data_IF_046883650293
#
_entry.id   IF_046883650293
#
_cell.length_a   1.000
_cell.length_b   1.000
_cell.length_c   1.000
_cell.angle_alpha   90.00
_cell.angle_beta   90.00
_cell.angle_gamma   90.00
#
_symmetry.space_group_name_H-M   'P 1'
#
loop_
_entity.id
_entity.type
_entity.pdbx_description
1 polymer ?
#
# COMPACT_ATOMS: atom_id res chain seq x y z
N UNK A 1 -25.85 23.23 17.23
CA UNK A 1 -26.60 24.22 17.33
C UNK A 1 -27.24 24.11 16.05
N UNK A 2 -28.47 24.36 15.09
CA UNK A 2 -28.77 23.93 13.91
C UNK A 2 -28.65 25.00 13.10
N UNK A 3 -27.83 24.94 12.26
CA UNK A 3 -27.52 25.41 10.65
C UNK A 3 -27.05 24.21 9.79
N UNK A 4 -27.65 23.20 9.71
CA UNK A 4 -27.63 22.43 8.49
C UNK A 4 -28.73 22.13 7.29
N UNK A 5 -29.81 23.39 7.72
CA UNK A 5 -30.15 23.55 6.44
C UNK A 5 -30.37 25.31 6.62
N UNK A 6 -29.62 25.37 6.02
CA UNK A 6 -29.39 26.78 4.19
C UNK A 6 -28.04 26.61 3.62
N UNK A 7 -27.84 26.17 2.53
CA UNK A 7 -27.12 26.30 1.68
C UNK A 7 -26.73 28.02 1.69
N UNK A 8 -25.65 28.49 2.78
CA UNK A 8 -25.83 29.91 2.44
C UNK A 8 -24.03 30.36 2.10
N UNK A 9 -24.11 30.14 1.05
CA UNK A 9 -22.77 30.31 0.00
C UNK A 9 -22.33 31.87 0.75
N UNK A 10 -23.01 32.73 1.43
CA UNK A 10 -22.19 34.43 1.46
C UNK A 10 -21.70 33.86 3.61
N UNK A 11 -22.15 33.07 3.84
CA UNK A 11 -21.51 32.62 5.72
C UNK A 11 -20.14 31.86 5.16
N UNK A 12 -20.02 30.71 4.43
CA UNK A 12 -19.32 29.87 3.52
C UNK A 12 -17.75 30.89 3.30
N UNK A 13 -18.62 31.95 2.48
CA UNK A 13 -17.17 33.00 2.10
C UNK A 13 -16.63 33.94 3.06
N UNK A 14 -17.71 34.18 4.20
CA UNK A 14 -17.30 34.60 4.98
C UNK A 14 -16.44 34.01 6.28
N UNK A 15 -16.49 33.05 6.47
CA UNK A 15 -15.76 31.75 7.04
C UNK A 15 -14.63 31.83 6.28
N UNK A 16 -14.36 31.53 4.87
CA UNK A 16 -13.39 31.48 3.85
C UNK A 16 -12.52 32.33 4.59
N UNK A 17 -13.08 33.42 4.52
CA UNK A 17 -12.49 34.66 4.87
C UNK A 17 -11.30 35.44 5.89
N UNK A 18 -12.16 34.70 7.10
CA UNK A 18 -11.69 34.77 8.18
C UNK A 18 -10.46 34.03 8.23
N UNK A 19 -10.70 32.68 7.76
CA UNK A 19 -9.84 31.41 7.73
C UNK A 19 -8.34 31.69 6.97
N UNK A 20 -8.15 32.19 5.85
CA UNK A 20 -7.92 32.72 4.91
C UNK A 20 -6.39 33.24 5.37
N UNK A 21 -5.92 33.99 6.19
CA UNK A 21 -5.10 34.30 6.87
C UNK A 21 -4.22 33.72 7.57
N UNK A 22 -4.81 32.41 8.29
CA UNK A 22 -4.13 31.54 9.03
C UNK A 22 -3.96 30.05 8.74
N UNK A 23 -4.88 29.78 7.14
CA UNK A 23 -4.32 28.79 6.57
C UNK A 23 -3.15 29.03 5.30
N UNK A 24 -1.58 28.42 5.93
CA UNK A 24 -0.97 28.46 5.50
C UNK A 24 -0.95 27.07 4.36
N UNK A 25 -2.02 27.56 3.27
CA UNK A 25 -1.49 26.64 2.11
C UNK A 25 -0.31 26.89 1.24
N UNK A 26 0.95 26.51 1.67
CA UNK A 26 1.85 26.40 0.55
C UNK A 26 1.65 25.43 -0.28
N UNK A 27 1.22 25.89 -1.52
CA UNK A 27 1.00 24.82 -2.80
C UNK A 27 2.35 24.77 -3.15
N UNK A 28 2.72 23.49 -3.50
CA UNK A 28 4.31 23.00 -4.21
C UNK A 28 4.63 24.12 -5.13
N UNK A 29 3.47 25.61 -5.64
CA UNK A 29 4.19 25.87 -7.22
C UNK A 29 4.54 27.03 -6.78
N UNK A 30 4.55 27.84 -6.02
CA UNK A 30 5.73 28.68 -5.74
C UNK A 30 6.38 29.51 -6.05
N UNK A 31 6.25 30.79 -7.23
CA UNK A 31 7.42 30.60 -8.16
C UNK A 31 9.51 31.30 -7.23
N UNK A 32 8.81 31.21 -6.59
CA UNK A 32 10.14 32.31 -5.47
C UNK A 32 10.60 31.09 -4.93
N UNK A 33 10.13 29.98 -4.98
CA UNK A 33 10.89 28.64 -4.31
C UNK A 33 10.56 27.16 -5.13
N UNK A 34 11.17 27.63 -6.16
CA UNK A 34 11.56 26.35 -7.29
C UNK A 34 12.74 25.93 -6.05
N UNK A 35 11.96 24.85 -4.92
CA UNK A 35 12.83 23.89 -4.75
C UNK A 35 13.27 23.32 -5.56
N UNK A 36 14.20 22.76 -6.51
CA UNK A 36 14.35 21.93 -7.54
C UNK A 36 14.15 20.37 -7.38
N UNK A 37 13.59 19.48 -6.82
CA UNK A 37 13.22 18.53 -6.09
C UNK A 37 13.28 17.38 -7.68
N UNK A 38 14.17 16.37 -7.81
CA UNK A 38 14.60 15.63 -8.89
C UNK A 38 13.04 14.99 -8.73
N UNK A 39 13.17 14.17 -9.68
CA UNK A 39 11.95 14.06 -10.64
C UNK A 39 11.10 12.67 -9.69
N UNK A 40 9.89 12.30 -9.88
CA UNK A 40 9.18 11.00 -9.30
C UNK A 40 8.67 10.43 -10.24
N UNK A 41 8.68 9.66 -10.78
CA UNK A 41 8.60 8.13 -11.56
C UNK A 41 7.16 7.52 -10.92
N UNK A 42 6.32 7.46 -11.22
CA UNK A 42 5.02 6.59 -10.58
C UNK A 42 4.71 5.10 -11.43
N UNK A 43 5.27 3.62 -11.08
CA UNK A 43 4.63 3.12 -12.14
C UNK A 43 3.75 1.94 -11.49
N UNK A 44 2.87 1.44 -11.89
CA UNK A 44 2.26 -0.01 -11.40
C UNK A 44 2.67 -1.15 -11.97
N UNK A 45 2.69 -1.97 -10.90
CA UNK A 45 3.65 -2.96 -11.15
C UNK A 45 2.89 -4.21 -10.82
N UNK A 46 1.89 -4.71 -11.96
CA UNK A 46 1.48 -5.94 -12.02
C UNK A 46 2.13 -7.51 -11.59
N UNK A 47 0.93 -8.13 -10.77
CA UNK A 47 1.57 -9.19 -10.14
C UNK A 47 0.66 -10.36 -10.42
N UNK A 48 0.94 -11.32 -10.55
CA UNK A 48 -0.12 -12.22 -10.81
C UNK A 48 0.03 -13.68 -9.18
N UNK A 49 -1.63 -13.46 -8.87
CA UNK A 49 -1.67 -14.94 -7.86
C UNK A 49 -0.90 -16.38 -8.23
N UNK A 50 -0.44 -16.63 -7.39
CA UNK A 50 0.11 -18.35 -6.78
C UNK A 50 -1.32 -18.90 -7.03
N UNK A 51 -0.95 -20.54 -7.94
CA UNK A 51 -1.67 -21.23 -7.20
C UNK A 51 -2.43 -21.48 -6.31
N UNK A 52 -2.18 -21.53 -5.22
CA UNK A 52 -2.36 -21.33 -3.54
C UNK A 52 -2.91 -19.99 -3.18
N UNK A 53 -2.50 -18.92 -3.56
CA UNK A 53 -2.96 -17.67 -3.48
C UNK A 53 -4.61 -17.64 -4.08
N UNK A 54 -4.72 -18.03 -5.30
CA UNK A 54 -6.15 -18.04 -6.37
C UNK A 54 -7.12 -18.81 -5.85
N UNK A 55 -6.87 -20.07 -5.05
CA UNK A 55 -7.76 -21.28 -4.13
C UNK A 55 -7.99 -20.59 -3.31
N UNK A 56 -7.40 -19.91 -2.23
CA UNK A 56 -7.76 -19.26 -0.99
C UNK A 56 -8.54 -18.01 -1.46
N UNK A 57 -8.07 -17.68 -2.48
CA UNK A 57 -9.15 -16.18 -2.83
C UNK A 57 -10.37 -16.49 -3.33
N UNK A 58 -10.45 -17.38 -4.28
CA UNK A 58 -11.79 -17.82 -4.72
C UNK A 58 -12.89 -18.46 -3.31
N UNK A 59 -11.81 -19.04 -3.17
CA UNK A 59 -13.20 -19.84 -1.28
C UNK A 59 -13.22 -18.93 -0.23
N UNK A 60 -12.57 -17.26 -0.28
CA UNK A 60 -12.51 -16.31 0.41
C UNK A 60 -14.13 -15.62 -0.30
N UNK A 61 -13.86 -15.29 -1.44
CA UNK A 61 -14.83 -14.52 -2.20
C UNK A 61 -16.30 -15.30 -1.83
N UNK A 62 -15.95 -16.54 -1.96
CA UNK A 62 -17.67 -17.34 -2.13
C UNK A 62 -18.12 -17.44 -0.55
N UNK A 63 -17.06 -17.14 0.08
CA UNK A 63 -17.75 -17.57 1.91
C UNK A 63 -17.78 -16.35 2.41
N UNK A 64 -17.19 -14.83 1.64
CA UNK A 64 -18.17 -13.64 2.19
C UNK A 64 -19.27 -13.17 1.16
N UNK A 65 -19.50 -13.47 0.31
CA UNK A 65 -20.93 -13.07 -1.01
C UNK A 65 -21.80 -14.13 -0.14
N UNK A 66 -21.50 -15.38 0.54
CA UNK A 66 -22.64 -15.88 1.22
C UNK A 66 -23.05 -15.41 2.97
N UNK A 67 -22.02 -15.18 3.30
CA UNK A 67 -22.14 -14.57 4.15
C UNK A 67 -22.74 -13.05 4.93
N UNK A 68 -22.37 -12.34 3.45
CA UNK A 68 -23.04 -11.09 2.81
C UNK A 68 -24.53 -10.88 2.78
N UNK A 69 -25.12 -12.01 2.18
CA UNK A 69 -26.38 -12.19 2.06
C UNK A 69 -27.19 -13.24 2.97
N UNK A 70 -26.18 -13.40 3.97
CA UNK A 70 -27.14 -13.93 5.46
C UNK A 70 -27.29 -13.02 6.31
N UNK A 71 -26.48 -12.23 6.05
CA UNK A 71 -26.51 -10.72 7.55
C UNK A 71 -26.73 -9.32 6.47
N UNK A 72 -27.80 -8.23 7.34
CA UNK A 72 -27.50 -7.08 7.53
C UNK A 72 -27.11 -6.07 8.44
N UNK A 73 -27.33 -4.85 8.20
CA UNK A 73 -27.06 -3.61 8.75
C UNK A 73 -25.11 -3.59 9.01
N UNK A 74 -24.84 -3.82 10.82
CA UNK A 74 -23.40 -3.45 10.98
C UNK A 74 -23.00 -5.18 10.36
N UNK A 75 -24.10 -6.20 11.41
CA UNK A 75 -22.96 -7.56 10.50
C UNK A 75 -22.74 -7.87 9.19
N UNK A 76 -23.47 -7.53 8.26
CA UNK A 76 -23.12 -7.35 6.99
C UNK A 76 -21.89 -6.38 6.59
N UNK A 77 -21.56 -5.29 7.09
CA UNK A 77 -20.47 -4.35 7.32
C UNK A 77 -19.25 -5.02 7.53
N UNK A 78 -19.63 -5.40 8.97
CA UNK A 78 -18.48 -6.50 9.51
C UNK A 78 -18.23 -7.39 8.34
N UNK A 79 -18.90 -8.58 7.89
CA UNK A 79 -18.66 -9.56 6.89
C UNK A 79 -17.83 -8.86 5.99
N UNK A 80 -18.06 -7.72 5.20
CA UNK A 80 -16.94 -7.01 4.23
C UNK A 80 -16.18 -6.85 4.48
N UNK A 81 -16.03 -6.25 6.30
CA UNK A 81 -14.25 -5.53 6.20
C UNK A 81 -13.77 -7.38 6.50
N UNK A 82 -14.41 -7.95 7.17
CA UNK A 82 -13.53 -8.95 7.30
C UNK A 82 -12.72 -9.83 6.16
N UNK A 83 -13.65 -9.92 5.03
CA UNK A 83 -13.43 -10.63 3.77
C UNK A 83 -12.52 -9.50 2.91
N UNK A 84 -12.40 -8.47 3.10
CA UNK A 84 -11.60 -7.47 2.47
C UNK A 84 -10.23 -7.56 2.91
N UNK A 85 -10.20 -7.57 3.95
CA UNK A 85 -9.01 -7.81 4.88
C UNK A 85 -8.44 -8.90 4.40
N UNK A 86 -9.12 -10.28 4.55
CA UNK A 86 -8.48 -11.62 4.10
C UNK A 86 -8.26 -11.64 2.49
N UNK A 87 -8.87 -10.59 1.82
CA UNK A 87 -8.67 -10.76 0.19
C UNK A 87 -7.46 -10.37 0.21
N UNK A 88 -6.55 -8.91 0.98
CA UNK A 88 -5.75 -8.24 1.22
C UNK A 88 -4.41 -8.99 1.74
N UNK A 89 -4.44 -9.73 2.61
CA UNK A 89 -3.72 -10.29 3.15
C UNK A 89 -3.44 -11.73 2.13
N UNK A 90 -4.18 -12.21 1.30
CA UNK A 90 -4.15 -13.39 0.22
C UNK A 90 -3.46 -12.60 -0.73
N UNK A 91 -3.61 -11.38 -1.29
CA UNK A 91 -2.95 -10.98 -2.20
C UNK A 91 -1.38 -11.03 -1.80
N UNK A 92 -1.38 -10.57 -0.65
CA UNK A 92 -0.10 -9.91 0.01
C UNK A 92 0.73 -11.09 0.02
N UNK A 93 0.31 -12.33 1.03
CA UNK A 93 0.95 -13.76 0.99
C UNK A 93 0.43 -14.94 1.52
N UNK A 94 -0.37 -16.05 1.29
CA UNK A 94 -0.83 -17.36 1.80
C UNK A 94 -0.62 -17.26 3.29
N UNK A 95 0.64 -17.21 3.63
CA UNK A 95 1.23 -17.61 5.00
C UNK A 95 0.62 -16.19 5.94
N UNK A 96 0.38 -14.81 5.52
CA UNK A 96 -0.22 -14.03 6.32
C UNK A 96 -1.50 -13.98 6.40
N UNK A 97 -2.15 -14.44 5.12
CA UNK A 97 -3.94 -15.05 5.51
C UNK A 97 -3.77 -16.22 6.01
N UNK A 98 -3.38 -17.01 6.29
CA UNK A 98 -3.53 -18.24 6.91
C UNK A 98 -2.51 -18.54 8.50
N UNK A 99 -2.20 -16.89 8.86
CA UNK A 99 -1.88 -16.67 10.44
C UNK A 99 -0.40 -17.64 10.67
N UNK A 100 0.49 -18.16 9.85
CA UNK A 100 1.44 -18.80 9.83
C UNK A 100 2.52 -18.03 10.84
N UNK A 101 3.34 -18.54 11.74
CA UNK A 101 4.22 -17.70 12.72
C UNK A 101 4.91 -17.30 11.69
N UNK A 102 5.73 -16.32 12.04
CA UNK A 102 6.75 -15.54 11.12
C UNK A 102 8.28 -15.51 11.81
N UNK A 103 8.59 -16.84 11.74
CA UNK A 103 9.91 -17.58 12.24
C UNK A 103 10.92 -17.14 11.22
N UNK A 104 11.95 -16.41 11.49
CA UNK A 104 12.70 -16.60 10.19
C UNK A 104 13.05 -17.60 9.53
N UNK A 105 13.74 -18.72 10.58
CA UNK A 105 13.93 -20.47 10.66
C UNK A 105 12.92 -20.61 9.26
N UNK A 106 11.75 -19.92 9.35
CA UNK A 106 10.63 -20.63 8.10
C UNK A 106 10.45 -20.25 6.84
N UNK A 107 11.01 -18.72 6.85
CA UNK A 107 10.71 -18.18 5.56
C UNK A 107 12.46 -18.57 4.61
N UNK A 108 12.33 -19.18 3.90
CA UNK A 108 13.22 -19.66 3.27
C UNK A 108 12.98 -19.55 2.00
N UNK A 109 13.71 -20.24 0.28
CA UNK A 109 13.65 -19.21 -0.47
C UNK A 109 11.82 -19.94 -1.04
N UNK A 110 11.38 -21.24 -0.60
CA UNK A 110 9.93 -21.83 -0.85
C UNK A 110 9.31 -20.72 -0.65
N UNK A 111 9.77 -19.93 0.77
CA UNK A 111 8.36 -19.08 1.09
C UNK A 111 8.05 -17.79 -0.40
N UNK A 112 9.28 -17.27 -0.58
CA UNK A 112 8.49 -16.46 -1.82
C UNK A 112 7.52 -17.02 -2.95
N UNK A 113 7.78 -18.16 -3.26
CA UNK A 113 7.42 -18.72 -4.72
C UNK A 113 5.67 -19.08 -4.16
N UNK A 114 5.25 -18.75 -2.96
CA UNK A 114 3.81 -18.70 -2.62
C UNK A 114 3.24 -17.29 -2.57
N UNK A 115 4.13 -16.45 -3.17
CA UNK A 115 3.27 -14.87 -3.31
C UNK A 115 3.87 -14.34 -4.52
N UNK A 116 3.15 -14.35 -5.83
CA UNK A 116 3.82 -13.16 -6.84
C UNK A 116 4.30 -11.99 -6.39
N UNK A 117 3.70 -11.21 -5.50
CA UNK A 117 4.12 -9.85 -4.49
C UNK A 117 5.78 -9.70 -4.34
N UNK A 118 5.49 -11.39 -3.64
CA UNK A 118 7.15 -11.38 -2.78
C UNK A 118 7.94 -11.73 -3.91
N UNK A 119 8.01 -12.70 -5.24
CA UNK A 119 8.71 -12.72 -6.26
C UNK A 119 8.84 -11.51 -6.68
N UNK A 120 8.28 -10.55 -6.79
CA UNK A 120 8.00 -9.54 -8.19
C UNK A 120 8.91 -7.97 -7.14
N UNK A 121 8.76 -8.08 -5.89
CA UNK A 121 10.00 -7.63 -5.10
C UNK A 121 10.99 -7.63 -5.00
N UNK A 122 11.24 -9.31 -4.91
CA UNK A 122 12.99 -9.77 -4.73
C UNK A 122 13.56 -9.33 -5.97
N UNK A 123 12.61 -9.60 -7.36
CA UNK A 123 13.09 -9.10 -8.56
C UNK A 123 13.80 -8.17 -9.14
N UNK A 124 12.61 -6.69 -8.45
CA UNK A 124 12.92 -5.70 -8.50
C UNK A 124 14.19 -4.88 -7.41
N UNK A 125 14.16 -5.24 -6.15
CA UNK A 125 15.07 -5.16 -5.31
C UNK A 125 16.53 -5.59 -5.50
N UNK A 126 16.46 -6.89 -6.47
CA UNK A 126 18.04 -7.27 -6.84
C UNK A 126 18.59 -6.01 -7.86
N UNK A 127 17.74 -5.93 -8.47
CA UNK A 127 18.39 -4.42 -9.61
C UNK A 127 18.27 -3.35 -8.92
N UNK A 128 17.82 -2.85 -7.66
CA UNK A 128 18.00 -1.88 -7.50
C UNK A 128 19.18 -1.79 -6.79
N UNK A 129 19.47 -3.10 -5.84
CA UNK A 129 20.29 -2.95 -5.00
C UNK A 129 22.08 -3.36 -5.81
N UNK A 130 21.92 -3.85 -6.87
CA UNK A 130 23.09 -3.91 -7.57
C UNK A 130 23.30 -2.43 -8.05
N UNK A 131 22.65 -1.78 -8.66
CA UNK A 131 23.00 -0.11 -8.87
C UNK A 131 23.76 0.62 -7.50
N UNK A 132 23.09 0.05 -6.10
CA UNK A 132 24.00 0.54 -4.75
C UNK A 132 22.26 1.53 -4.85
N UNK A 133 21.40 1.62 -4.82
CA UNK A 133 19.91 1.90 -4.43
C UNK A 133 19.47 1.29 -3.25
N UNK A 134 18.57 2.11 -2.57
CA UNK A 134 18.64 2.34 -1.29
C UNK A 134 16.68 2.38 -0.98
N UNK A 135 16.12 1.42 -0.49
CA UNK A 135 14.39 1.03 -1.01
C UNK A 135 13.50 0.78 0.07
N UNK A 136 12.28 1.57 0.32
CA UNK A 136 11.75 1.50 1.51
C UNK A 136 10.46 0.85 0.81
N UNK A 137 9.90 -0.32 1.55
CA UNK A 137 8.59 -1.35 1.39
C UNK A 137 7.79 -0.71 2.36
N UNK A 138 6.52 -0.44 2.01
CA UNK A 138 5.07 -0.05 2.48
C UNK A 138 4.14 -1.24 2.50
N UNK A 139 3.82 -0.87 3.86
CA UNK A 139 2.91 -2.16 3.70
C UNK A 139 1.58 -1.76 4.93
N UNK A 140 0.40 -1.92 4.71
CA UNK A 140 -0.62 -1.68 5.71
C UNK A 140 -0.28 -2.75 6.88
N UNK A 141 -0.26 -4.10 6.81
CA UNK A 141 0.39 -4.87 8.30
C UNK A 141 1.39 -5.38 8.26
N UNK A 142 1.88 -5.28 9.60
CA UNK A 142 2.52 -5.27 10.38
C UNK A 142 2.99 -6.98 9.98
N UNK A 143 2.55 -7.83 10.44
CA UNK A 143 2.74 -8.99 10.16
C UNK A 143 3.50 -8.96 8.68
N UNK A 144 3.09 -9.02 7.74
CA UNK A 144 3.64 -8.71 6.59
C UNK A 144 4.75 -8.14 7.03
N UNK A 145 4.89 -7.07 6.88
CA UNK A 145 6.28 -6.49 7.31
C UNK A 145 7.68 -6.91 8.16
N UNK A 146 6.86 -8.22 8.93
CA UNK A 146 8.29 -8.46 9.68
C UNK A 146 8.21 -9.87 8.72
N UNK A 147 7.35 -10.34 8.22
CA UNK A 147 7.73 -11.66 6.98
C UNK A 147 8.33 -10.96 5.81
N UNK A 148 8.41 -9.64 5.10
CA UNK A 148 9.17 -8.96 4.51
C UNK A 148 10.52 -8.88 4.66
N UNK A 149 10.74 -8.41 6.02
CA UNK A 149 12.15 -7.78 6.60
C UNK A 149 13.01 -9.24 6.94
N UNK A 150 12.34 -10.66 7.28
CA UNK A 150 12.73 -11.73 7.36
C UNK A 150 13.31 -12.54 6.18
N UNK A 151 12.17 -11.92 4.88
CA UNK A 151 12.83 -12.78 3.17
C UNK A 151 13.77 -11.70 3.22
N UNK A 152 13.34 -10.45 3.34
CA UNK A 152 14.98 -9.80 2.43
C UNK A 152 16.11 -9.91 3.43
N UNK A 153 16.54 -9.75 4.82
CA UNK A 153 17.52 -10.31 5.02
C UNK A 153 17.68 -11.66 4.76
N UNK A 154 17.35 -12.49 4.48
CA UNK A 154 17.65 -13.89 3.80
C UNK A 154 18.37 -13.81 2.69
N UNK A 155 17.51 -13.49 1.80
CA UNK A 155 17.86 -13.18 0.73
C UNK A 155 18.96 -12.16 -0.07
N UNK A 156 19.08 -11.30 0.42
CA UNK A 156 20.27 -10.39 0.12
C UNK A 156 21.36 -10.21 1.11
N UNK A 157 21.51 -11.15 1.93
CA UNK A 157 22.61 -11.22 3.41
C UNK A 157 23.03 -9.97 4.18
N UNK A 158 22.09 -8.83 4.02
CA UNK A 158 21.85 -7.48 4.47
C UNK A 158 20.61 -7.61 5.17
N UNK A 159 21.15 -6.45 6.45
CA UNK A 159 19.85 -6.23 7.10
C UNK A 159 19.06 -5.73 6.60
N UNK A 160 17.28 -5.84 6.83
CA UNK A 160 16.08 -5.04 6.16
C UNK A 160 15.76 -4.90 7.51
N UNK A 161 15.41 -3.20 7.53
CA UNK A 161 15.34 -2.75 8.70
C UNK A 161 14.02 -2.46 8.76
N UNK A 162 13.34 -2.14 9.85
CA UNK A 162 11.69 -2.54 10.16
C UNK A 162 11.48 -1.24 11.20
N UNK A 163 10.10 -0.82 10.69
CA UNK A 163 9.20 0.15 11.68
C UNK A 163 8.04 0.04 11.32
N UNK A 164 7.32 -0.27 13.10
CA UNK A 164 5.94 -0.42 12.91
C UNK A 164 5.76 0.46 14.21
N UNK A 165 3.97 0.60 13.94
CA UNK A 165 3.52 1.30 15.14
C UNK A 165 4.00 1.28 16.49
N UNK A 166 4.82 0.18 16.97
CA UNK A 166 4.86 -0.87 18.38
C UNK A 166 6.66 -0.01 19.04
N UNK A 167 6.86 0.32 17.87
CA UNK A 167 8.67 1.15 18.08
C UNK A 167 8.38 2.26 18.80
N UNK A 168 9.53 2.22 19.67
CA UNK A 168 9.78 3.44 20.91
C UNK A 168 10.15 4.70 19.98
N UNK A 169 9.87 5.95 20.14
CA UNK A 169 10.40 6.93 19.49
C UNK A 169 11.77 7.31 19.50
N UNK A 170 12.78 6.57 20.23
CA UNK A 170 13.91 6.67 20.80
C UNK A 170 15.03 5.74 19.43
N UNK A 171 13.85 4.06 19.86
CA UNK A 171 14.55 3.12 18.82
C UNK A 171 14.45 3.53 17.41
N UNK A 172 12.87 4.08 16.86
CA UNK A 172 12.57 5.05 15.79
C UNK A 172 13.46 5.28 15.03
N UNK A 173 14.34 6.31 15.82
CA UNK A 173 15.10 7.46 15.32
C UNK A 173 16.40 6.75 14.82
N UNK A 174 16.90 6.13 15.91
CA UNK A 174 18.01 4.71 15.01
C UNK A 174 17.50 4.32 14.05
N UNK A 175 17.29 3.60 13.63
CA UNK A 175 16.47 2.83 12.75
C UNK A 175 16.47 3.88 11.61
N UNK A 176 15.78 4.96 11.72
CA UNK A 176 16.25 5.94 10.50
C UNK A 176 17.86 6.54 10.10
N UNK A 177 18.11 7.01 11.49
CA UNK A 177 19.60 7.28 11.13
C UNK A 177 20.77 6.13 10.67
N UNK A 178 20.36 5.07 11.09
CA UNK A 178 21.00 4.25 10.26
C UNK A 178 20.64 4.06 8.93
N UNK A 179 19.54 3.82 8.32
CA UNK A 179 18.97 4.04 6.89
C UNK A 179 19.51 5.11 6.45
N UNK A 180 19.43 6.36 6.79
CA UNK A 180 20.04 7.13 6.11
C UNK A 180 21.39 7.22 5.86
N UNK A 181 22.27 6.41 6.73
CA UNK A 181 23.86 6.20 6.56
C UNK A 181 24.13 6.18 5.29
N UNK A 182 23.63 5.57 4.16
CA UNK A 182 23.68 5.10 3.27
C UNK A 182 25.63 4.39 2.95
N UNK A 183 25.40 3.38 3.54
CA UNK A 183 26.69 2.60 3.72
C UNK A 183 26.62 1.34 3.48
N UNK A 184 25.21 1.06 2.56
CA UNK A 184 25.02 -0.22 2.28
C UNK A 184 24.44 -1.38 2.96
N UNK A 185 25.25 -1.26 4.27
CA UNK A 185 25.02 -2.38 5.21
C UNK A 185 23.26 -3.10 5.46
N UNK A 186 22.78 -1.50 5.67
CA UNK A 186 20.81 -2.19 5.85
C UNK A 186 20.18 -1.24 4.25
N UNK A 187 20.40 -1.75 3.62
CA UNK A 187 19.48 -0.51 2.18
C UNK A 187 17.95 -0.72 2.28
N UNK A 188 17.29 -1.41 2.65
CA UNK A 188 16.20 -1.57 2.49
C UNK A 188 15.01 -1.40 3.98
N UNK A 189 14.16 -0.67 3.93
CA UNK A 189 13.47 -0.17 5.43
C UNK A 189 11.98 -0.40 4.89
N UNK A 190 11.56 -1.85 5.62
CA UNK A 190 10.27 -2.22 5.97
C UNK A 190 9.34 -1.15 6.59
N UNK A 191 8.09 -0.65 6.30
CA UNK A 191 7.53 0.19 7.01
C UNK A 191 5.93 -0.36 6.99
N UNK A 192 4.91 -0.60 8.70
CA UNK A 192 3.64 -0.79 8.45
C UNK A 192 3.14 0.53 9.73
N UNK A 193 3.81 1.53 8.85
CA UNK A 193 2.92 2.82 9.91
C UNK A 193 1.75 3.25 9.01
N UNK A 194 0.65 3.20 9.62
CA UNK A 194 -0.18 4.37 8.67
C UNK A 194 0.50 5.75 8.58
N UNK A 195 0.32 6.33 7.44
CA UNK A 195 1.20 7.93 6.56
C UNK A 195 1.37 9.03 7.73
N UNK A 196 -0.13 9.15 8.55
CA UNK A 196 -0.79 10.40 9.25
C UNK A 196 0.49 10.62 10.44
N UNK A 197 1.01 10.05 11.03
CA UNK A 197 1.42 10.78 12.63
C UNK A 197 2.90 10.68 12.62
N UNK A 198 3.98 10.86 11.52
CA UNK A 198 5.26 11.22 12.04
C UNK A 198 6.33 11.66 11.04
N UNK A 199 6.21 13.05 10.68
CA UNK A 199 7.28 13.81 9.98
C UNK A 199 8.48 12.91 9.56
N UNK A 200 8.85 11.55 9.54
CA UNK A 200 9.39 11.23 8.87
C UNK A 200 10.49 11.37 7.69
N UNK A 201 11.78 11.80 7.78
CA UNK A 201 12.43 12.09 6.40
C UNK A 201 13.65 10.99 6.39
N UNK A 202 13.66 10.52 4.80
CA UNK A 202 13.30 9.28 4.41
C UNK A 202 14.37 9.56 3.03
N UNK A 203 15.06 10.37 2.69
CA UNK A 203 15.36 10.89 1.63
C UNK A 203 16.83 10.02 1.34
N UNK A 204 16.85 8.97 1.97
CA UNK A 204 18.28 7.91 1.68
C UNK A 204 17.45 7.31 0.62
N UNK A 205 16.34 6.28 0.23
CA UNK A 205 15.73 5.60 -0.59
C UNK A 205 15.07 6.60 -1.86
N UNK A 206 15.72 5.77 -2.64
CA UNK A 206 15.34 6.01 -4.25
C UNK A 206 14.25 5.62 -4.79
N UNK A 207 14.21 4.43 -4.48
CA UNK A 207 13.16 3.76 -4.71
C UNK A 207 11.94 3.35 -3.76
N UNK A 208 10.66 3.45 -3.62
CA UNK A 208 9.33 3.12 -2.80
C UNK A 208 8.58 2.57 -3.36
N UNK A 209 7.93 1.24 -2.72
CA UNK A 209 7.38 0.10 -3.10
C UNK A 209 5.90 0.29 -1.97
N UNK A 210 4.95 0.24 -2.69
CA UNK A 210 3.79 0.32 -1.90
C UNK A 210 3.20 -1.26 -2.21
N UNK A 211 3.37 -2.21 -1.35
CA UNK A 211 3.62 -3.40 -1.62
C UNK A 211 1.64 -3.82 -1.25
N UNK A 212 1.44 -3.32 -0.88
CA UNK A 212 -0.64 -3.47 -0.74
C UNK A 212 -0.63 -1.84 -0.50
N UNK A 213 -2.05 -1.73 -1.69
CA UNK A 213 -2.50 -0.18 -1.84
C UNK A 213 -3.39 0.36 -0.18
N UNK A 214 -2.86 1.11 -0.14
CA UNK A 214 -3.87 2.38 0.27
C UNK A 214 -5.01 2.96 -0.19
N UNK A 215 -6.01 2.60 -0.57
CA UNK A 215 -7.17 3.12 -1.44
C UNK A 215 -7.84 4.36 -1.36
N UNK A 216 -6.96 5.29 -0.45
CA UNK A 216 -6.78 6.62 -0.23
C UNK A 216 -5.65 6.91 -0.48
N UNK A 217 -5.69 7.90 -2.50
CA UNK A 217 -4.26 8.53 -2.75
C UNK A 217 -3.40 9.27 -1.80
N UNK A 218 -4.52 9.94 -0.99
CA UNK A 218 -3.80 11.16 0.29
C UNK A 218 -3.06 10.50 1.06
N UNK A 219 -3.19 9.15 1.69
CA UNK A 219 -2.38 8.60 2.31
C UNK A 219 -1.02 7.87 1.90
N UNK A 220 -1.23 7.27 0.61
CA UNK A 220 0.05 6.43 -0.23
C UNK A 220 0.64 7.81 -0.75
N UNK A 221 0.14 8.61 -1.11
CA UNK A 221 1.22 10.19 -1.54
C UNK A 221 1.91 10.85 -0.56
N UNK A 222 1.54 10.61 1.00
CA UNK A 222 2.13 10.97 2.30
C UNK A 222 2.80 9.81 2.74
N UNK A 223 2.75 8.99 2.16
CA UNK A 223 3.94 7.41 2.55
C UNK A 223 4.64 7.78 1.44
N UNK A 224 4.90 8.19 -0.04
CA UNK A 224 5.59 8.21 -0.98
C UNK A 224 6.57 9.90 -0.56
N UNK A 225 6.13 10.86 -0.23
CA UNK A 225 6.40 11.89 0.31
C UNK A 225 7.38 11.98 1.72
N UNK A 226 7.75 10.93 2.06
CA UNK A 226 9.03 10.98 3.14
C UNK A 226 10.19 10.64 2.67
N UNK A 227 9.93 9.93 1.36
CA UNK A 227 11.04 9.90 0.37
C UNK A 227 11.67 11.04 -0.80
N UNK A 228 10.66 11.46 -1.37
CA UNK A 228 10.23 12.62 -2.26
C UNK A 228 10.01 14.23 -1.11
N UNK A 229 11.24 14.32 -1.15
CA UNK A 229 11.29 15.90 0.16
C UNK A 229 12.37 16.45 -0.03
N UNK A 230 12.85 17.56 0.44
CA UNK A 230 13.55 18.67 0.95
C UNK A 230 14.61 17.63 1.07
N UNK A 231 16.10 17.64 0.64
CA UNK A 231 17.51 16.71 0.90
C UNK A 231 17.25 15.80 -0.45
N UNK A 232 16.50 15.16 -1.18
CA UNK A 232 16.54 14.06 -1.92
C UNK A 232 17.16 14.63 -3.17
N UNK A 233 17.81 14.03 -3.31
CA UNK A 233 19.06 14.14 -4.68
C UNK A 233 19.07 13.08 -6.36
N UNK A 234 18.39 12.61 -5.50
CA UNK A 234 18.36 11.07 -6.46
C UNK A 234 16.34 11.03 -7.50
N UNK A 235 15.97 10.71 -8.67
CA UNK A 235 14.75 10.61 -8.92
C UNK A 235 14.58 9.71 -8.33
N UNK A 236 13.37 10.04 -7.56
CA UNK A 236 12.47 8.46 -6.92
C UNK A 236 11.18 7.89 -7.52
N UNK A 237 11.99 6.41 -7.91
CA UNK A 237 10.78 5.93 -8.78
C UNK A 237 10.24 5.15 -6.96
N UNK A 238 8.52 5.36 -7.88
CA UNK A 238 7.64 4.72 -6.50
C UNK A 238 6.76 3.77 -7.53
N UNK A 239 7.02 2.13 -6.99
CA UNK A 239 5.86 1.14 -7.81
C UNK A 239 5.25 0.79 -6.62
N UNK A 240 3.96 0.47 -7.56
CA UNK A 240 2.43 0.12 -6.93
C UNK A 240 2.09 -0.96 -7.05
N UNK A 241 1.98 -1.96 -6.24
CA UNK A 241 1.73 -3.47 -6.40
C UNK A 241 0.18 -3.19 -6.94
N UNK A 242 0.04 -4.37 -8.08
CA UNK A 242 -1.47 -4.56 -8.40
C UNK A 242 -1.75 -5.97 -8.32
N UNK A 243 -2.44 -6.92 -7.98
CA UNK A 243 -2.72 -8.43 -8.50
C UNK A 243 -3.56 -8.22 -9.40
N UNK A 244 -3.49 -8.65 -10.68
CA UNK A 244 -4.23 -9.11 -11.91
C UNK A 244 -5.12 -10.24 -11.43
N UNK A 245 -6.54 -9.47 -11.83
CA UNK A 245 -7.94 -10.45 -11.79
C UNK A 245 -8.48 -10.17 -10.43
N UNK A 246 -7.81 -9.52 -9.71
CA UNK A 246 -8.34 -9.40 -8.14
C UNK A 246 -9.17 -8.17 -8.04
N UNK A 247 -9.65 -7.76 -6.65
CA UNK A 247 -10.12 -6.68 -5.92
C UNK A 247 -9.19 -5.51 -6.16
N UNK A 248 -7.63 -5.56 -5.62
CA UNK A 248 -6.67 -4.88 -6.27
C UNK A 248 -6.64 -3.80 -7.75
N UNK A 249 -6.77 -4.62 -8.76
CA UNK A 249 -7.12 -4.32 -9.90
C UNK A 249 -8.16 -4.26 -10.34
N UNK A 250 -9.49 -4.29 -10.08
CA UNK A 250 -10.34 -3.27 -10.08
C UNK A 250 -10.93 -2.19 -9.49
N UNK A 251 -10.00 -2.12 -7.98
CA UNK A 251 -10.16 -1.32 -7.23
C UNK A 251 -9.30 0.08 -7.95
N UNK A 252 -7.96 -0.05 -8.80
CA UNK A 252 -7.58 0.60 -9.59
C UNK A 252 -8.03 1.22 -10.69
N UNK A 253 -8.79 0.14 -11.34
CA UNK A 253 -9.44 0.68 -12.60
C UNK A 253 -10.29 1.69 -12.15
N UNK A 254 -11.13 1.63 -10.88
CA UNK A 254 -12.39 2.45 -10.57
C UNK A 254 -11.70 3.69 -10.26
N UNK A 255 -10.28 3.96 -9.84
CA UNK A 255 -9.58 5.09 -9.36
C UNK A 255 -9.32 5.74 -10.35
N UNK A 256 -8.94 4.98 -11.69
CA UNK A 256 -8.95 5.67 -12.50
C UNK A 256 -10.41 6.32 -13.59
N UNK A 257 -11.46 5.45 -13.18
CA UNK A 257 -12.33 6.33 -13.97
C UNK A 257 -12.99 7.42 -13.41
N UNK A 258 -13.62 8.53 -14.19
CA UNK A 258 -14.19 9.22 -13.73
C UNK A 258 -15.33 9.03 -13.18
N UNK A 259 -15.93 8.56 -12.45
CA UNK A 259 -17.03 8.00 -12.26
C UNK A 259 -17.35 8.43 -10.92
N UNK A 260 -18.76 8.76 -10.48
CA UNK A 260 -19.10 9.34 -9.17
C UNK A 260 -19.06 8.09 -7.69
N UNK A 261 -18.61 6.84 -8.62
CA UNK A 261 -18.24 5.43 -8.02
C UNK A 261 -16.38 6.27 -7.27
N UNK A 262 -15.71 6.28 -8.31
CA UNK A 262 -14.80 6.67 -8.42
C UNK A 262 -14.37 8.11 -7.13
N UNK A 263 -15.18 8.73 -7.13
CA UNK A 263 -15.51 9.52 -6.41
C UNK A 263 -15.70 9.56 -4.53
N UNK A 264 -16.57 8.44 -4.60
CA UNK A 264 -16.81 7.91 -3.24
C UNK A 264 -15.75 7.10 -2.63
N UNK A 265 -14.59 6.55 -3.32
CA UNK A 265 -13.51 6.04 -3.19
C UNK A 265 -12.44 6.64 -2.96
N UNK A 266 -12.28 7.76 -3.33
CA UNK A 266 -11.52 9.46 -2.85
C UNK A 266 -12.41 10.03 -1.45
N UNK A 267 -11.51 9.20 -0.51
CA UNK A 267 -11.94 10.39 1.19
C UNK A 267 -12.36 9.20 1.86
N UNK A 268 -13.37 7.82 1.33
CA UNK A 268 -13.66 7.05 2.61
C UNK A 268 -12.81 5.95 2.64
N UNK A 269 -11.64 5.78 2.48
CA UNK A 269 -10.73 4.52 2.34
C UNK A 269 -11.60 3.45 2.04
N UNK A 270 -12.15 2.30 2.60
CA UNK A 270 -12.64 1.25 2.30
C UNK A 270 -14.31 0.94 2.71
N UNK A 271 -14.67 2.34 3.30
CA UNK A 271 -16.08 2.66 3.72
C UNK A 271 -17.20 2.03 3.01
N UNK A 272 -17.17 2.74 1.07
CA UNK A 272 -17.48 2.63 0.37
C UNK A 272 -17.91 1.25 -0.16
N UNK A 273 -17.22 0.69 0.21
CA UNK A 273 -17.40 -1.04 -0.10
C UNK A 273 -18.50 -1.52 0.79
N UNK A 274 -18.92 -1.26 1.85
CA UNK A 274 -19.56 -1.80 2.74
C UNK A 274 -20.73 -1.29 2.53
N UNK A 275 -20.87 -0.40 1.51
CA UNK A 275 -22.28 -0.40 1.26
C UNK A 275 -23.17 -0.26 -0.50
N UNK A 276 -21.67 -0.94 -1.02
CA UNK A 276 -22.21 -1.53 -2.03
C UNK A 276 -23.63 -3.19 -1.99
N UNK A 277 -24.17 -3.20 -2.59
CA UNK A 277 -25.09 -3.90 -3.08
C UNK A 277 -23.95 -5.30 -3.37
N UNK A 278 -24.60 -6.83 -2.90
CA UNK A 278 -24.24 -8.37 -3.30
C UNK A 278 -23.90 -8.48 -4.20
N UNK A 279 -24.75 -7.79 -5.54
CA UNK A 279 -24.13 -8.04 -7.05
C UNK A 279 -22.82 -6.83 -7.31
N UNK A 280 -22.98 -5.92 -6.49
CA UNK A 280 -21.29 -5.31 -7.09
C UNK A 280 -20.44 -5.38 -6.54
N UNK A 281 -20.71 -6.05 -5.16
CA UNK A 281 -19.51 -7.03 -4.46
C UNK A 281 -18.99 -7.93 -4.97
N UNK A 282 -19.85 -8.62 -6.36
CA UNK A 282 -19.86 -10.07 -6.65
C UNK A 282 -18.74 -9.51 -7.60
N UNK A 283 -19.50 -8.71 -8.99
CA UNK A 283 -18.69 -7.89 -9.31
C UNK A 283 -17.08 -7.06 -9.35
N UNK A 284 -16.89 -6.81 -7.85
CA UNK A 284 -15.90 -6.32 -7.63
C UNK A 284 -14.49 -7.49 -7.47
N UNK A 285 -15.18 -8.31 -6.71
CA UNK A 285 -14.44 -9.24 -6.14
C UNK A 285 -14.11 -10.85 -6.10
N UNK A 286 -15.11 -10.94 -7.54
CA UNK A 286 -15.12 -12.06 -8.36
C UNK A 286 -13.56 -12.61 -9.24
N UNK A 287 -12.65 -13.13 -8.83
CA UNK A 287 -11.10 -13.56 -9.69
C UNK A 287 -11.75 -13.40 -11.23
N UNK A 288 -10.77 -12.32 -12.00
CA UNK A 288 -11.04 -12.54 -13.51
C UNK A 288 -9.92 -13.11 -13.67
N UNK A 289 -9.98 -14.41 -14.14
CA UNK A 289 -8.96 -15.70 -14.62
C UNK A 289 -8.37 -15.38 -16.12
N UNK A 290 -8.86 -14.63 -16.81
CA UNK A 290 -8.61 -14.45 -17.95
C UNK A 290 -7.17 -13.69 -17.78
N UNK A 291 -7.04 -12.85 -16.43
CA UNK A 291 -6.15 -12.03 -15.94
C UNK A 291 -4.82 -12.99 -15.49
N UNK A 292 -5.26 -14.52 -15.37
CA UNK A 292 -4.11 -15.52 -14.82
C UNK A 292 -2.95 -15.81 -15.96
N UNK A 293 -3.89 -15.91 -17.03
CA UNK A 293 -3.05 -16.47 -18.45
C UNK A 293 -1.79 -15.23 -19.55
N UNK A 294 -2.03 -13.68 -18.78
CA UNK A 294 -0.92 -13.62 -19.45
C UNK A 294 0.36 -13.05 -18.59
N UNK A 295 0.77 -13.81 -17.54
CA UNK A 295 1.67 -14.07 -17.45
C UNK A 295 2.75 -14.64 -18.13
N UNK A 296 4.01 -14.69 -17.97
CA UNK A 296 5.17 -15.72 -19.10
C UNK A 296 5.16 -16.27 -17.77
N UNK A 297 5.05 -17.68 -18.24
CA UNK A 297 5.83 -18.76 -17.73
C UNK A 297 6.70 -18.40 -17.30
N UNK A 298 7.47 -18.50 -16.41
CA UNK A 298 8.60 -18.81 -15.29
C UNK A 298 8.99 -20.66 -15.87
N UNK A 299 10.03 -20.22 -17.04
CA UNK A 299 10.63 -21.60 -16.96
C UNK A 299 11.91 -21.58 -16.23
N UNK A 300 11.66 -22.74 -15.24
CA UNK A 300 12.67 -23.55 -14.56
C UNK A 300 13.00 -23.56 -15.51
N UNK A 301 14.47 -23.41 -14.53
CA UNK A 301 16.26 -23.56 -15.12
C UNK A 301 16.74 -24.76 -13.80
#
# INVERSE_FOLDING_TARGET
GPIEREHDESKRRRLRALIRPFLLRRVKSDPAIEIDLPEKIETREHCSLTLEQASLYEQTVERMLAGVDAATGQQRRGVILAGLTRLKQICNHPAQALSEPVASARIDAGFAQRSGKCLRLLEMLEEALEEGDQAIVFTQFRVMAEMLAALLCRRFDRDALLLHGGVSRAQRQRVIDRFQRRDGSAPVLVLSLKAGGVGMNLTAANHVFHFDRWWNPAVESQATDRAHRIGQTRTVQVHKFVVAGTLEERIDEMLEEKTDLARSVVGSGEQWLTELSTQELRDVLTLRREALDEAPAVEAA
#
